data_IF_149265535303
#
_entry.id   IF_149265535303
#
_cell.length_a   1.000
_cell.length_b   1.000
_cell.length_c   1.000
_cell.angle_alpha   90.00
_cell.angle_beta   90.00
_cell.angle_gamma   90.00
#
_symmetry.space_group_name_H-M   'P 1'
#
loop_
_entity.id
_entity.type
_entity.pdbx_description
1 polymer ?
#
# COMPACT_ATOMS: atom_id res chain seq x y z
N UNK A 1 -7.30 19.68 26.89
CA UNK A 1 -8.01 19.24 25.35
C UNK A 1 -8.36 18.26 25.15
N UNK A 2 -9.64 17.61 25.64
CA UNK A 2 -9.88 15.88 25.36
C UNK A 2 -9.05 15.41 24.08
N UNK A 3 -8.79 14.63 23.57
CA UNK A 3 -8.27 13.76 22.36
C UNK A 3 -8.97 12.77 21.89
N UNK A 4 -9.65 12.45 20.75
CA UNK A 4 -10.08 10.91 20.57
C UNK A 4 -8.97 10.09 19.42
N UNK A 5 -9.33 9.09 19.08
CA UNK A 5 -8.29 7.67 18.54
C UNK A 5 -9.25 7.05 18.08
N UNK A 6 -8.79 7.01 16.51
CA UNK A 6 -9.15 5.42 15.85
C UNK A 6 -9.37 4.31 16.12
N UNK A 7 -8.35 3.84 17.22
CA UNK A 7 -7.78 2.69 17.44
C UNK A 7 -8.64 2.59 18.55
N UNK A 8 -9.10 1.26 19.02
CA UNK A 8 -10.00 0.73 19.92
C UNK A 8 -9.28 0.43 21.23
N UNK A 9 -10.12 0.39 21.97
CA UNK A 9 -9.06 0.25 23.66
C UNK A 9 -7.87 -1.02 23.52
N UNK A 10 -8.22 -1.93 23.01
CA UNK A 10 -6.59 -2.90 23.01
C UNK A 10 -5.66 -2.83 22.33
N UNK A 11 -6.44 -1.94 20.45
CA UNK A 11 -5.23 -1.57 20.22
C UNK A 11 -4.39 -0.87 20.55
N UNK A 12 -5.15 0.73 21.85
CA UNK A 12 -4.61 1.72 21.99
C UNK A 12 -3.07 0.86 23.26
N UNK A 13 -3.90 0.28 24.22
CA UNK A 13 -2.94 -0.38 24.96
C UNK A 13 -1.46 -0.98 24.35
N UNK A 14 -1.96 -1.75 23.17
CA UNK A 14 -0.94 -2.47 22.25
C UNK A 14 0.18 -1.77 22.09
N UNK A 15 -0.60 -0.49 21.46
CA UNK A 15 0.86 0.94 20.94
C UNK A 15 1.65 1.23 22.04
N UNK A 16 0.95 1.74 22.87
CA UNK A 16 2.01 1.95 24.37
C UNK A 16 2.46 1.11 24.70
N UNK A 17 2.09 -0.52 24.65
CA UNK A 17 3.31 -1.75 25.09
C UNK A 17 4.44 -1.60 24.27
N UNK A 18 4.27 -0.88 23.10
CA UNK A 18 5.68 -1.02 21.98
C UNK A 18 6.17 0.31 22.30
N UNK A 19 6.24 0.83 22.99
CA UNK A 19 6.34 2.65 23.77
C UNK A 19 6.18 3.76 22.42
N UNK A 20 5.13 3.49 22.24
CA UNK A 20 4.26 4.53 21.29
C UNK A 20 3.58 5.36 21.99
N UNK A 21 3.44 6.44 22.11
CA UNK A 21 2.24 6.84 22.69
C UNK A 21 1.01 7.43 21.95
N UNK A 22 -0.38 7.33 21.98
CA UNK A 22 -1.35 7.95 20.63
C UNK A 22 -1.60 9.27 21.21
N UNK A 23 -1.64 10.02 20.40
CA UNK A 23 -1.93 11.70 20.27
C UNK A 23 -3.12 12.30 19.95
N UNK A 24 -3.78 11.56 19.17
CA UNK A 24 -4.73 12.07 18.57
C UNK A 24 -5.23 11.16 17.06
N UNK A 25 -6.54 11.04 17.04
CA UNK A 25 -7.05 10.82 15.42
C UNK A 25 -7.00 11.94 14.57
N UNK A 26 -6.50 11.67 13.56
CA UNK A 26 -5.96 12.45 12.11
C UNK A 26 -6.42 11.99 10.98
N UNK A 27 -6.95 13.02 10.14
CA UNK A 27 -8.07 13.00 8.47
C UNK A 27 -7.60 13.69 7.49
N UNK A 28 -7.85 13.19 6.68
CA UNK A 28 -6.67 13.42 5.35
C UNK A 28 -8.27 13.21 4.06
N UNK A 29 -8.78 14.35 3.23
CA UNK A 29 -9.69 13.74 2.38
C UNK A 29 -9.39 14.85 1.01
N UNK A 30 -9.40 14.00 -0.17
CA UNK A 30 -9.21 14.70 -1.26
C UNK A 30 -10.54 14.12 -2.37
N UNK A 31 -11.32 15.18 -3.00
CA UNK A 31 -12.15 14.66 -4.30
C UNK A 31 -11.48 15.26 -5.56
N UNK A 32 -11.59 14.39 -6.35
CA UNK A 32 -10.74 14.03 -7.75
C UNK A 32 -12.10 14.43 -8.55
N UNK A 33 -12.69 15.48 -9.12
CA UNK A 33 -13.29 15.29 -10.59
C UNK A 33 -12.96 14.09 -11.48
N UNK A 34 -13.15 12.89 -11.29
CA UNK A 34 -12.96 11.65 -12.19
C UNK A 34 -13.59 11.98 -13.65
N UNK A 35 -12.51 13.03 -14.32
CA UNK A 35 -13.51 13.20 -15.85
C UNK A 35 -13.79 11.80 -16.41
N UNK A 36 -14.78 12.01 -16.98
CA UNK A 36 -15.49 10.92 -17.77
C UNK A 36 -14.09 10.11 -17.74
N UNK A 37 -14.53 8.51 -17.71
CA UNK A 37 -13.17 7.59 -18.15
C UNK A 37 -13.34 7.45 -19.93
N UNK A 38 -13.91 8.68 -20.84
CA UNK A 38 -14.09 9.15 -21.79
C UNK A 38 -12.44 8.85 -22.80
N UNK A 39 -11.82 9.10 -21.88
CA UNK A 39 -10.38 8.46 -22.49
C UNK A 39 -10.03 6.93 -22.59
N UNK A 40 -10.96 6.07 -21.82
CA UNK A 40 -11.35 4.90 -22.35
C UNK A 40 -11.71 4.62 -23.38
N UNK A 41 -11.32 4.05 -24.73
CA UNK A 41 -11.32 3.14 -25.56
C UNK A 41 -11.36 1.94 -25.87
N UNK A 42 -12.90 1.40 -26.23
CA UNK A 42 -13.10 -0.26 -26.09
C UNK A 42 -11.52 -0.55 -26.86
N UNK A 43 -11.33 -1.63 -26.15
CA UNK A 43 -10.05 -2.49 -26.67
C UNK A 43 -9.91 -3.20 -27.56
N UNK A 44 -11.47 -3.30 -28.39
CA UNK A 44 -11.38 -3.60 -29.79
C UNK A 44 -11.24 -2.99 -30.99
N UNK A 45 -11.91 -3.69 -32.11
CA UNK A 45 -10.93 -3.55 -33.11
C UNK A 45 -10.34 -2.47 -34.34
N UNK A 46 -10.25 -1.43 -33.48
CA UNK A 46 -9.25 -0.34 -33.89
C UNK A 46 -7.84 0.07 -34.11
N UNK A 47 -7.24 -1.17 -35.27
CA UNK A 47 -6.18 -0.92 -35.43
C UNK A 47 -5.73 -2.73 -35.96
N UNK A 48 -4.44 -2.76 -36.53
CA UNK A 48 -4.59 -3.91 -37.45
C UNK A 48 -3.64 -5.21 -36.67
N UNK A 49 -4.38 -6.25 -35.73
CA UNK A 49 -3.75 -7.04 -35.32
C UNK A 49 -4.75 -7.73 -34.53
N UNK A 50 -4.54 -8.83 -34.66
CA UNK A 50 -5.39 -10.19 -33.59
C UNK A 50 -5.21 -9.97 -31.93
N UNK A 51 -4.61 -8.76 -31.89
CA UNK A 51 -4.58 -8.53 -30.11
C UNK A 51 -5.70 -7.47 -29.93
N UNK A 52 -6.62 -7.09 -30.25
CA UNK A 52 -7.58 -6.36 -29.43
C UNK A 52 -8.61 -6.62 -28.58
N UNK A 53 -8.28 -8.58 -28.42
CA UNK A 53 -9.18 -8.80 -27.45
C UNK A 53 -7.87 -9.46 -26.29
N UNK A 54 -6.88 -8.99 -26.37
CA UNK A 54 -5.54 -9.81 -25.00
C UNK A 54 -6.30 -8.50 -24.32
N UNK A 55 -6.13 -8.71 -22.58
CA UNK A 55 -6.26 -8.46 -21.41
C UNK A 55 -5.34 -6.74 -21.52
N UNK A 56 -5.93 -5.76 -21.43
CA UNK A 56 -4.95 -4.88 -21.03
C UNK A 56 -5.01 -4.24 -19.44
N UNK A 57 -3.87 -3.68 -19.13
CA UNK A 57 -3.98 -4.08 -17.68
C UNK A 57 -3.28 -1.77 -17.42
N UNK A 58 -4.03 -1.23 -16.45
CA UNK A 58 -3.32 -0.07 -16.86
C UNK A 58 -1.93 0.66 -16.76
N UNK A 59 -1.06 -0.64 -15.79
CA UNK A 59 0.08 -0.32 -15.61
C UNK A 59 1.19 -0.43 -16.87
N UNK A 60 0.50 -1.23 -17.63
CA UNK A 60 0.84 -1.66 -19.23
C UNK A 60 0.97 -0.29 -19.83
N UNK A 61 0.43 0.38 -19.84
CA UNK A 61 -0.06 2.09 -20.49
C UNK A 61 -0.40 1.44 -21.72
N UNK A 62 -0.63 2.00 -22.82
CA UNK A 62 -0.66 2.00 -24.31
C UNK A 62 -2.47 2.10 -24.60
N UNK A 63 -2.79 2.68 -25.91
CA UNK A 63 -4.27 3.17 -26.35
C UNK A 63 -5.34 2.45 -26.03
N UNK A 64 -5.82 3.66 -25.12
CA UNK A 64 -7.68 2.88 -24.48
C UNK A 64 -6.90 1.87 -22.92
N UNK A 65 -5.82 1.86 -22.59
CA UNK A 65 -5.44 1.62 -20.90
C UNK A 65 -6.10 2.65 -20.40
N UNK A 66 -6.44 2.27 -19.16
CA UNK A 66 -7.20 2.95 -17.77
C UNK A 66 -5.98 3.77 -16.95
N UNK A 67 -4.92 3.90 -17.51
CA UNK A 67 -3.56 4.36 -16.89
C UNK A 67 -3.56 5.65 -16.57
N UNK A 68 -4.03 6.69 -17.65
CA UNK A 68 -4.29 7.94 -16.83
C UNK A 68 -5.27 8.74 -15.97
N UNK A 69 -6.25 7.21 -15.12
CA UNK A 69 -7.09 7.36 -14.23
C UNK A 69 -7.01 6.81 -13.30
N UNK A 70 -5.90 5.54 -13.55
CA UNK A 70 -5.17 5.09 -12.28
C UNK A 70 -4.00 6.26 -11.34
N UNK A 71 -3.90 6.84 -12.60
CA UNK A 71 -2.81 8.10 -11.92
C UNK A 71 -3.19 9.20 -11.21
N UNK A 72 -4.47 9.69 -11.69
CA UNK A 72 -5.52 10.31 -10.90
C UNK A 72 -5.79 9.65 -9.65
N UNK A 73 -6.65 8.73 -9.22
CA UNK A 73 -6.67 7.92 -8.40
C UNK A 73 -5.01 7.28 -7.41
N UNK A 74 -3.94 7.12 -7.51
CA UNK A 74 -2.71 7.33 -7.10
C UNK A 74 -2.59 8.82 -6.65
N UNK A 75 -2.75 9.64 -7.41
CA UNK A 75 -2.37 10.98 -6.98
C UNK A 75 -3.56 12.03 -6.11
N UNK A 76 -4.99 11.23 -5.77
CA UNK A 76 -5.78 11.46 -5.13
C UNK A 76 -5.33 11.00 -3.29
N UNK A 77 -5.22 9.31 -3.83
CA UNK A 77 -5.06 9.09 -2.04
C UNK A 77 -3.75 9.60 -1.97
N UNK A 78 -2.70 9.92 -2.54
CA UNK A 78 -1.38 10.41 -1.86
C UNK A 78 -1.78 11.52 -0.93
N UNK A 79 -2.59 12.93 -2.23
CA UNK A 79 -3.03 13.70 -1.08
C UNK A 79 -3.92 13.90 0.30
N UNK A 80 -4.79 12.96 0.09
CA UNK A 80 -5.33 12.49 1.19
C UNK A 80 -4.10 12.19 2.59
N UNK A 81 -3.76 11.34 2.14
CA UNK A 81 -2.35 11.12 2.96
C UNK A 81 -1.79 11.92 3.41
N UNK A 82 -1.05 13.03 2.68
CA UNK A 82 0.11 14.04 3.08
C UNK A 82 -0.99 15.05 3.51
N UNK A 83 -2.40 15.15 3.39
CA UNK A 83 -2.94 16.08 4.82
C UNK A 83 -3.18 15.43 5.72
N UNK A 84 -3.92 14.14 6.12
CA UNK A 84 -3.63 13.85 7.13
C UNK A 84 -2.08 13.50 7.93
N UNK A 85 -0.74 13.56 7.09
CA UNK A 85 0.30 13.37 7.59
C UNK A 85 0.43 14.92 8.19
N UNK A 86 0.32 15.77 7.74
CA UNK A 86 0.65 17.38 7.87
C UNK A 86 -0.31 17.40 9.50
N UNK A 87 -1.41 16.80 9.42
CA UNK A 87 -2.33 16.77 10.62
C UNK A 87 -1.36 16.20 11.87
N UNK A 88 -0.68 14.72 11.15
CA UNK A 88 -0.50 14.10 12.33
C UNK A 88 0.70 14.97 13.08
N UNK A 89 1.67 15.60 11.84
CA UNK A 89 3.02 16.20 11.92
C UNK A 89 2.22 17.77 13.13
N UNK A 90 1.42 18.19 12.90
CA UNK A 90 0.54 19.39 13.69
C UNK A 90 0.08 19.11 15.25
N UNK A 91 -0.21 17.83 15.44
CA UNK A 91 0.14 17.42 16.94
C UNK A 91 1.46 16.81 17.20
N UNK A 92 2.62 16.98 16.77
CA UNK A 92 4.17 16.74 17.08
C UNK A 92 4.05 15.11 17.00
N UNK A 93 2.82 14.34 15.92
CA UNK A 93 3.18 13.21 15.87
C UNK A 93 4.29 12.58 14.70
N UNK A 94 5.02 11.24 15.31
CA UNK A 94 6.16 10.65 14.10
C UNK A 94 5.54 9.98 13.37
N UNK A 95 4.27 8.90 13.57
CA UNK A 95 3.65 8.40 12.41
C UNK A 95 2.25 8.07 12.93
N UNK A 96 0.94 7.61 11.85
CA UNK A 96 0.14 7.63 12.07
C UNK A 96 0.04 5.96 12.31
N UNK A 97 -0.88 5.35 12.57
CA UNK A 97 -1.24 4.00 12.97
C UNK A 97 -2.42 3.44 12.52
N UNK A 98 -2.85 2.23 12.16
CA UNK A 98 -4.42 1.77 11.88
C UNK A 98 -5.00 2.85 10.97
N UNK A 99 -4.48 3.23 9.64
CA UNK A 99 -4.68 4.13 8.59
C UNK A 99 -5.55 3.46 7.79
N UNK A 100 -7.15 3.72 7.91
CA UNK A 100 -7.96 3.35 6.94
C UNK A 100 -8.25 3.95 5.71
N UNK A 101 -8.34 3.79 4.51
CA UNK A 101 -8.59 4.51 3.43
C UNK A 101 -10.02 3.89 2.70
N UNK A 102 -10.17 4.88 2.65
CA UNK A 102 -11.55 4.76 1.80
C UNK A 102 -11.98 5.25 0.13
N UNK A 103 -12.92 5.11 -0.15
CA UNK A 103 -13.28 5.45 -1.28
C UNK A 103 -14.64 5.77 -1.87
N UNK A 104 -15.43 6.69 -2.14
CA UNK A 104 -16.91 7.04 -2.42
C UNK A 104 -17.10 8.19 -3.30
N UNK A 105 -18.48 8.01 -4.04
CA UNK A 105 -18.70 8.97 -4.54
C UNK A 105 -18.97 10.78 -3.75
N UNK A 106 -18.58 11.61 -4.17
CA UNK A 106 -18.55 12.55 -3.35
C UNK A 106 -20.89 13.55 -4.67
N UNK A 107 -21.37 14.07 -3.23
CA UNK A 107 -22.41 14.05 -4.12
C UNK A 107 -22.62 15.09 -4.78
N UNK A 108 -21.64 16.43 -5.23
CA UNK A 108 -21.16 17.22 -5.93
C UNK A 108 -20.69 16.38 -7.55
N UNK A 109 -20.66 15.30 -7.45
CA UNK A 109 -19.70 14.71 -8.46
C UNK A 109 -18.89 14.35 -8.74
N UNK A 110 -18.07 13.93 -8.63
CA UNK A 110 -16.45 12.84 -8.55
C UNK A 110 -16.21 11.75 -7.39
N UNK A 111 -14.77 11.53 -6.99
CA UNK A 111 -14.37 10.24 -6.51
C UNK A 111 -13.85 10.93 -5.13
N UNK A 112 -14.59 10.96 -4.09
CA UNK A 112 -13.47 11.08 -2.70
C UNK A 112 -13.00 9.75 -2.15
N UNK A 113 -11.69 10.86 -1.97
CA UNK A 113 -10.80 9.49 -0.88
C UNK A 113 -10.60 10.25 0.16
N UNK A 114 -10.41 9.20 0.94
CA UNK A 114 -10.64 10.03 2.93
C UNK A 114 -9.35 8.93 3.29
N UNK A 115 -8.57 9.09 3.95
CA UNK A 115 -7.48 8.41 4.95
C UNK A 115 -7.80 9.03 6.64
N UNK A 116 -8.11 8.05 7.82
CA UNK A 116 -8.01 8.26 8.93
C UNK A 116 -7.47 7.29 9.39
N UNK A 117 -6.79 7.43 10.87
CA UNK A 117 -5.79 6.96 11.62
C UNK A 117 -5.33 7.65 12.82
N UNK A 118 -4.66 7.04 13.50
CA UNK A 118 -3.95 7.44 15.25
C UNK A 118 -3.19 7.90 15.03
N UNK A 119 -2.44 9.56 15.03
CA UNK A 119 -1.17 9.62 15.55
C UNK A 119 -0.63 9.11 16.67
N UNK A 120 0.78 8.77 16.37
CA UNK A 120 1.84 8.25 17.38
C UNK A 120 2.98 9.29 17.69
N UNK A 121 3.87 9.22 18.50
CA UNK A 121 4.74 9.69 19.18
C UNK A 121 5.73 8.51 19.49
N UNK A 122 6.63 8.26 18.69
CA UNK A 122 8.06 7.92 19.39
C UNK A 122 8.49 8.72 20.63
N UNK A 123 9.08 8.45 21.85
CA UNK A 123 10.09 9.24 22.63
C UNK A 123 11.14 8.79 22.07
N UNK A 124 12.03 10.31 22.48
CA UNK A 124 13.34 10.31 21.72
C UNK A 124 13.35 10.58 20.32
N UNK A 125 12.99 10.22 19.60
CA UNK A 125 12.80 10.17 17.84
C UNK A 125 12.76 11.88 17.75
N UNK A 126 14.13 12.15 17.04
CA UNK A 126 14.72 13.84 16.89
C UNK A 126 13.38 14.18 15.94
N UNK A 127 12.74 15.58 16.22
CA UNK A 127 12.17 16.41 15.29
C UNK A 127 12.63 16.26 13.69
N UNK A 128 11.69 16.18 12.60
CA UNK A 128 12.62 16.85 11.35
C UNK A 128 12.39 15.58 10.06
N UNK A 129 11.81 14.38 10.78
CA UNK A 129 11.42 13.24 9.70
C UNK A 129 9.96 13.40 9.26
N UNK A 130 9.73 13.24 8.28
CA UNK A 130 7.96 12.90 7.58
C UNK A 130 7.13 12.05 8.18
N UNK A 131 6.25 12.01 8.86
CA UNK A 131 5.64 11.30 9.85
C UNK A 131 5.52 9.68 9.02
N UNK A 132 5.67 8.63 9.27
CA UNK A 132 5.51 7.55 9.04
C UNK A 132 4.11 6.56 8.88
N UNK A 133 2.94 6.57 7.86
CA UNK A 133 2.15 5.73 7.79
C UNK A 133 1.89 4.28 8.14
N UNK A 134 0.81 3.93 8.17
CA UNK A 134 0.91 2.22 8.95
C UNK A 134 -0.76 1.93 8.81
N UNK A 135 -1.17 0.94 8.07
CA UNK A 135 -2.44 0.54 7.74
C UNK A 135 -2.89 -0.61 9.11
N UNK A 136 -1.64 -1.20 9.37
CA UNK A 136 -1.64 -2.27 10.66
C UNK A 136 -2.47 -1.82 11.79
N UNK A 137 -3.40 -2.72 12.12
CA UNK A 137 -4.24 -2.40 13.55
C UNK A 137 -2.75 -2.23 14.65
N UNK A 138 -3.21 -1.53 15.24
CA UNK A 138 -2.46 -1.57 17.00
C UNK A 138 -1.49 -2.62 17.38
N UNK A 139 -2.14 -3.74 17.16
CA UNK A 139 -1.85 -4.92 18.16
C UNK A 139 -1.12 -5.39 16.87
N UNK A 140 -1.34 -5.47 15.38
CA UNK A 140 -0.07 -5.59 14.51
C UNK A 140 0.94 -4.67 14.44
N UNK A 141 1.00 -3.89 14.96
CA UNK A 141 1.94 -2.86 14.42
C UNK A 141 2.88 -2.91 15.63
N UNK A 142 2.18 -3.16 17.01
CA UNK A 142 3.15 -3.29 18.09
C UNK A 142 3.59 -4.79 17.88
N UNK A 143 3.27 -6.06 17.34
CA UNK A 143 4.11 -7.16 16.72
C UNK A 143 5.13 -6.68 16.35
N UNK A 144 4.61 -6.01 15.32
CA UNK A 144 6.17 -5.43 13.85
C UNK A 144 7.07 -5.25 14.64
N UNK A 145 6.66 -4.12 15.61
CA UNK A 145 8.08 -3.46 16.69
C UNK A 145 8.77 -4.24 17.22
N UNK A 146 7.92 -4.92 18.27
CA UNK A 146 8.43 -6.46 19.31
C UNK A 146 9.47 -7.41 18.02
N UNK A 147 9.17 -7.70 16.53
CA UNK A 147 9.81 -8.38 16.04
C UNK A 147 11.19 -7.55 15.37
N UNK A 148 11.32 -6.34 15.62
CA UNK A 148 12.65 -5.45 15.14
C UNK A 148 12.03 -5.14 13.55
N UNK A 149 11.03 -4.66 13.15
CA UNK A 149 10.54 -4.78 12.28
C UNK A 149 9.84 -2.84 12.22
N UNK A 150 9.53 -1.88 11.19
CA UNK A 150 9.79 -0.65 11.91
C UNK A 150 8.38 -0.79 10.17
N UNK A 151 7.17 0.39 10.18
CA UNK A 151 6.80 0.87 9.44
C UNK A 151 7.34 1.71 8.55
N UNK A 152 7.81 1.27 7.45
CA UNK A 152 8.59 2.71 5.91
C UNK A 152 7.58 3.67 5.76
N UNK A 153 5.97 3.32 5.18
CA UNK A 153 5.02 4.07 5.18
C UNK A 153 3.86 2.95 4.25
N UNK A 154 2.65 3.42 3.74
CA UNK A 154 1.56 2.79 3.33
C UNK A 154 2.40 2.65 1.86
N UNK A 155 1.74 1.64 0.88
CA UNK A 155 1.73 1.15 -0.13
C UNK A 155 0.95 1.34 -0.61
N UNK A 156 0.69 1.00 -2.01
CA UNK A 156 -0.54 0.75 -2.68
C UNK A 156 -0.23 0.25 -3.88
N UNK A 157 -1.21 -0.43 -4.38
CA UNK A 157 -1.10 -1.03 -5.62
C UNK A 157 -2.32 -1.03 -6.64
N UNK A 158 -2.58 -0.16 -7.30
CA UNK A 158 -3.78 -0.09 -7.73
C UNK A 158 -3.86 -0.81 -9.67
N UNK A 159 -4.44 -1.71 -9.98
CA UNK A 159 -4.74 -2.02 -11.61
C UNK A 159 -6.37 -1.79 -12.36
N UNK A 160 -6.04 -1.09 -12.86
CA UNK A 160 -7.55 -1.42 -13.99
C UNK A 160 -7.16 -2.28 -15.40
N UNK A 161 -7.43 -3.37 -14.84
CA UNK A 161 -7.66 -4.42 -16.20
C UNK A 161 -9.06 -4.09 -17.23
N UNK A 162 -9.17 -4.41 -18.11
CA UNK A 162 -10.17 -4.50 -19.52
C UNK A 162 -9.54 -5.55 -20.54
N UNK A 163 -11.27 -6.19 -20.81
CA UNK A 163 -10.72 -7.06 -22.10
C UNK A 163 -12.31 -7.09 -22.67
N UNK A 164 -11.75 -6.97 -24.13
CA UNK A 164 -13.68 -7.36 -24.94
C UNK A 164 -13.85 -8.70 -25.38
N UNK A 165 -15.04 -8.93 -25.32
CA UNK A 165 -15.62 -10.49 -25.83
C UNK A 165 -15.30 -10.58 -26.99
N UNK A 166 -14.35 -11.58 -27.14
CA UNK A 166 -14.82 -12.71 -28.94
C UNK A 166 -15.41 -13.57 -29.04
N UNK A 167 -15.19 -14.25 -30.25
CA UNK A 167 -16.42 -15.26 -30.66
C UNK A 167 -15.96 -16.30 -29.76
N UNK A 168 -14.54 -16.69 -28.95
CA UNK A 168 -14.51 -17.90 -28.47
C UNK A 168 -15.00 -17.27 -27.03
N UNK A 169 -15.13 -16.52 -26.11
CA UNK A 169 -15.59 -16.01 -25.54
C UNK A 169 -17.05 -16.26 -24.79
N UNK A 170 -17.61 -15.20 -26.32
CA UNK A 170 -18.65 -15.67 -26.39
C UNK A 170 -19.29 -17.27 -26.40
N UNK A 171 -18.78 -18.15 -27.04
CA UNK A 171 -18.90 -19.30 -27.45
C UNK A 171 -18.71 -20.13 -25.86
N UNK A 172 -17.66 -19.87 -25.49
CA UNK A 172 -17.55 -20.29 -23.51
C UNK A 172 -18.58 -20.00 -22.55
N UNK A 173 -18.90 -18.34 -22.66
CA UNK A 173 -20.14 -18.11 -21.78
C UNK A 173 -21.51 -18.37 -22.35
N UNK A 174 -22.02 -19.27 -23.12
CA UNK A 174 -22.78 -19.66 -23.30
C UNK A 174 -23.92 -20.49 -22.32
N UNK A 175 -24.96 -20.20 -21.94
CA UNK A 175 -25.82 -20.24 -21.25
C UNK A 175 -25.31 -22.33 -21.13
N UNK A 176 -25.55 -23.13 -22.48
CA UNK A 176 -25.37 -24.28 -23.03
C UNK A 176 -24.25 -24.85 -23.01
N UNK A 177 -22.70 -24.25 -22.33
CA UNK A 177 -21.77 -24.24 -22.35
C UNK A 177 -20.81 -24.98 -20.92
N UNK A 178 -22.06 -25.44 -20.04
CA UNK A 178 -21.98 -26.01 -19.01
C UNK A 178 -21.12 -25.73 -17.73
N UNK A 179 -20.62 -26.00 -16.57
CA UNK A 179 -19.81 -25.12 -15.60
C UNK A 179 -18.69 -25.01 -16.14
N UNK A 180 -17.98 -24.52 -17.33
CA UNK A 180 -16.60 -25.01 -17.43
C UNK A 180 -15.61 -23.13 -17.27
N UNK A 181 -14.98 -22.93 -17.28
CA UNK A 181 -13.55 -22.12 -17.39
C UNK A 181 -13.69 -20.74 -18.46
N UNK A 182 -14.22 -19.87 -18.42
CA UNK A 182 -13.72 -18.89 -19.42
C UNK A 182 -12.48 -18.04 -19.57
N UNK A 183 -11.79 -18.43 -19.72
CA UNK A 183 -10.38 -18.58 -20.03
C UNK A 183 -9.33 -17.05 -20.17
N UNK A 184 -10.12 -16.13 -21.14
CA UNK A 184 -10.53 -14.78 -21.15
C UNK A 184 -10.58 -14.01 -19.80
N UNK A 185 -11.61 -14.49 -18.87
CA UNK A 185 -12.33 -13.43 -17.74
C UNK A 185 -11.47 -14.00 -16.96
N UNK A 186 -11.05 -15.67 -16.92
CA UNK A 186 -9.63 -15.56 -15.88
C UNK A 186 -8.49 -14.76 -15.95
N UNK A 187 -8.39 -15.08 -17.31
CA UNK A 187 -6.87 -14.30 -17.79
C UNK A 187 -7.31 -12.73 -17.10
N UNK A 188 -8.24 -12.35 -17.33
CA UNK A 188 -8.12 -10.61 -17.14
C UNK A 188 -8.32 -10.50 -15.72
N UNK A 189 -8.58 -11.37 -14.74
CA UNK A 189 -8.82 -11.16 -13.32
C UNK A 189 -7.08 -11.67 -12.75
N UNK A 190 -6.50 -12.58 -13.29
CA UNK A 190 -5.42 -12.69 -12.66
C UNK A 190 -4.20 -11.51 -13.69
N UNK A 191 -4.08 -11.14 -15.01
CA UNK A 191 -3.51 -9.40 -15.23
C UNK A 191 -3.35 -9.19 -14.35
N UNK A 192 -4.88 -8.47 -14.25
CA UNK A 192 -5.20 -7.33 -13.12
C UNK A 192 -4.44 -7.53 -11.59
N UNK A 193 -4.92 -8.94 -11.25
CA UNK A 193 -4.05 -8.82 -9.82
C UNK A 193 -2.49 -9.06 -10.27
N UNK A 194 -1.77 -9.55 -11.27
CA UNK A 194 -0.66 -9.66 -11.20
C UNK A 194 -0.02 -7.97 -11.36
N UNK A 195 -0.88 -6.75 -12.50
CA UNK A 195 -0.12 -5.48 -12.47
C UNK A 195 -0.69 -4.80 -10.93
N UNK A 196 -1.44 -5.10 -10.25
CA UNK A 196 -1.73 -4.36 -8.97
C UNK A 196 -0.50 -4.80 -7.68
N UNK A 197 -0.20 -6.20 -7.96
CA UNK A 197 1.03 -6.80 -7.09
C UNK A 197 2.46 -5.95 -7.90
N UNK A 198 2.65 -5.76 -9.06
CA UNK A 198 3.49 -4.89 -9.60
C UNK A 198 4.20 -3.22 -9.06
N UNK A 199 2.70 -2.54 -9.25
CA UNK A 199 2.51 -1.55 -8.72
C UNK A 199 2.66 -1.47 -7.39
N UNK A 200 2.01 -2.41 -6.45
CA UNK A 200 2.46 -2.56 -5.09
C UNK A 200 3.87 -2.33 -4.69
N UNK A 201 4.97 -3.56 -5.88
CA UNK A 201 6.24 -3.38 -5.84
C UNK A 201 6.89 -2.39 -5.82
N UNK A 202 6.72 -1.76 -7.11
CA UNK A 202 6.97 -0.30 -7.44
C UNK A 202 6.90 0.89 -6.26
N UNK A 203 5.81 0.76 -5.37
CA UNK A 203 5.64 1.50 -4.28
C UNK A 203 6.98 1.16 -3.15
N UNK A 204 6.91 0.01 -2.77
CA UNK A 204 7.88 -0.61 -1.68
C UNK A 204 9.22 -0.31 -2.08
N UNK A 205 9.77 -0.53 -3.61
CA UNK A 205 10.92 -0.14 -3.81
C UNK A 205 11.12 1.50 -3.75
N UNK A 206 10.13 2.48 -3.94
CA UNK A 206 10.41 3.99 -4.00
C UNK A 206 10.62 4.00 -2.36
N UNK A 207 10.08 3.24 -1.47
CA UNK A 207 10.30 3.73 0.02
C UNK A 207 11.40 3.16 0.09
N UNK A 208 12.23 2.17 -0.43
CA UNK A 208 13.94 1.84 0.38
C UNK A 208 13.38 0.55 1.13
N UNK A 209 12.22 0.05 1.35
CA UNK A 209 11.84 -1.16 2.14
C UNK A 209 12.00 -2.31 1.99
N UNK A 210 12.20 -3.30 2.60
CA UNK A 210 12.54 -4.87 2.27
C UNK A 210 11.39 -5.95 2.33
N UNK A 211 9.77 -5.23 2.80
CA UNK A 211 8.90 -6.03 2.21
C UNK A 211 7.59 -5.31 2.42
N UNK A 212 6.59 -6.09 2.10
CA UNK A 212 5.25 -5.60 2.90
C UNK A 212 4.20 -6.43 3.59
N UNK A 213 3.68 -5.49 4.49
CA UNK A 213 3.01 -6.65 4.93
C UNK A 213 1.50 -5.94 4.45
N UNK A 214 1.05 -6.76 3.67
CA UNK A 214 -0.73 -6.20 3.19
C UNK A 214 -1.53 -6.79 3.97
N UNK A 215 -2.73 -6.08 4.47
CA UNK A 215 -3.73 -5.40 5.01
C UNK A 215 -5.09 -6.38 4.37
N UNK A 216 -5.34 -5.79 2.91
CA UNK A 216 -6.20 -5.61 2.29
C UNK A 216 -6.40 -5.69 0.78
N UNK A 217 -7.25 -6.75 -0.07
CA UNK A 217 -7.15 -6.49 -1.36
C UNK A 217 -8.58 -6.53 -1.41
N UNK A 218 -8.64 -5.44 -2.77
CA UNK A 218 -9.96 -5.38 -3.07
C UNK A 218 -10.28 -5.46 -4.71
N UNK A 219 -11.24 -6.22 -5.00
CA UNK A 219 -11.24 -6.33 -6.37
C UNK A 219 -12.89 -5.96 -6.91
N UNK A 220 -12.98 -5.20 -7.88
CA UNK A 220 -14.39 -4.91 -8.46
C UNK A 220 -14.41 -5.25 -9.68
N UNK A 221 -15.85 -6.49 -10.33
CA UNK A 221 -15.89 -6.50 -11.50
C UNK A 221 -16.91 -6.06 -12.50
N UNK A 222 -16.59 -5.31 -13.19
CA UNK A 222 -17.55 -4.52 -14.03
C UNK A 222 -17.92 -4.93 -15.67
N UNK A 223 -19.26 -4.98 -15.82
CA UNK A 223 -19.20 -5.19 -17.15
C UNK A 223 -19.90 -3.63 -18.12
N UNK A 224 -19.64 -3.46 -19.17
CA UNK A 224 -20.39 -2.33 -19.99
C UNK A 224 -20.36 -3.29 -21.56
N UNK A 225 -21.37 -2.49 -22.03
CA UNK A 225 -21.56 -2.81 -23.49
C UNK A 225 -20.03 -1.67 -24.48
N UNK A 226 -19.87 -2.47 -25.63
CA UNK A 226 -18.78 -1.93 -26.36
C UNK A 226 -19.47 -1.10 -26.77
N UNK A 227 -18.83 0.75 -27.00
CA UNK A 227 -19.30 1.92 -27.62
C UNK A 227 -18.99 1.35 -29.32
N UNK A 228 -18.23 0.31 -30.06
CA UNK A 228 -17.88 0.45 -31.02
C UNK A 228 -17.91 -0.99 -31.58
N UNK A 229 -19.01 -1.86 -30.59
CA UNK A 229 -19.85 -3.45 -31.53
C UNK A 229 -20.91 -3.40 -30.61
N UNK A 230 -21.83 -3.51 -31.40
CA UNK A 230 -23.69 -4.14 -30.91
C UNK A 230 -23.70 -5.44 -30.98
N UNK A 231 -23.93 -5.63 -29.75
CA UNK A 231 -24.12 -7.00 -28.76
C UNK A 231 -22.78 -7.36 -28.16
N UNK A 232 -21.58 -6.46 -27.72
CA UNK A 232 -20.30 -6.69 -27.65
C UNK A 232 -20.06 -6.64 -26.74
N UNK A 233 -19.74 -6.91 -25.13
CA UNK A 233 -19.07 -6.39 -24.14
C UNK A 233 -18.04 -6.22 -23.53
N UNK A 234 -17.38 -5.59 -22.63
CA UNK A 234 -16.35 -5.10 -22.28
C UNK A 234 -16.29 -5.68 -20.69
N UNK A 235 -15.36 -5.88 -20.02
CA UNK A 235 -14.95 -6.96 -18.90
C UNK A 235 -14.01 -5.38 -18.18
N UNK A 236 -14.20 -4.98 -17.13
CA UNK A 236 -13.54 -4.27 -16.31
C UNK A 236 -13.08 -4.84 -15.09
N UNK A 237 -11.87 -4.82 -14.42
CA UNK A 237 -11.65 -5.13 -12.90
C UNK A 237 -10.60 -4.18 -12.47
N UNK A 238 -11.41 -3.76 -11.44
CA UNK A 238 -10.80 -2.55 -10.41
C UNK A 238 -9.75 -3.63 -9.54
N UNK A 239 -8.70 -3.60 -9.24
CA UNK A 239 -7.60 -4.28 -8.39
C UNK A 239 -7.19 -3.23 -7.70
N UNK A 240 -7.13 -3.37 -6.40
CA UNK A 240 -6.43 -2.03 -5.21
C UNK A 240 -6.04 -3.25 -3.91
N UNK A 241 -4.73 -2.99 -3.96
CA UNK A 241 -3.92 -3.25 -2.76
C UNK A 241 -3.65 -2.68 -1.90
N UNK A 242 -3.63 -2.69 -0.83
CA UNK A 242 -3.31 -1.50 0.40
C UNK A 242 -2.27 -2.43 1.07
N UNK A 243 -1.12 -1.71 1.58
CA UNK A 243 -0.34 -2.22 2.49
C UNK A 243 0.80 -0.96 3.29
N UNK A 244 1.81 -2.06 4.43
CA UNK A 244 2.01 -1.23 5.13
C UNK A 244 3.87 -1.96 4.52
N UNK A 245 4.51 -0.83 3.87
CA UNK A 245 6.39 -1.50 3.75
C UNK A 245 6.94 -1.14 4.87
N UNK A 246 7.71 -2.27 5.00
CA UNK A 246 8.41 -2.50 6.40
C UNK A 246 10.10 -2.56 6.03
N UNK A 247 10.49 -1.92 7.02
CA UNK A 247 12.24 -2.19 7.30
C UNK A 247 13.00 -2.55 8.35
N UNK A 248 13.74 -3.39 8.58
CA UNK A 248 14.16 -3.91 9.76
C UNK A 248 15.00 -2.45 9.99
N UNK A 249 14.34 -2.66 11.75
CA UNK A 249 15.40 -1.71 12.37
C UNK A 249 16.63 -1.89 12.65
N UNK A 250 17.68 -1.20 11.72
CA UNK A 250 18.64 -1.14 12.51
C UNK A 250 18.97 -0.31 13.53
N UNK A 251 19.33 -0.85 14.84
CA UNK A 251 19.92 0.42 15.79
C UNK A 251 21.41 1.24 15.49
N UNK A 252 21.14 2.09 15.52
CA UNK A 252 22.09 3.01 14.91
C UNK A 252 23.08 3.35 15.45
N UNK A 253 24.50 3.06 15.11
CA UNK A 253 25.99 2.99 15.41
C UNK A 253 26.11 3.80 16.17
N UNK A 254 25.46 4.94 16.27
CA UNK A 254 25.26 6.52 16.89
C UNK A 254 25.40 5.74 19.04
N UNK A 255 24.55 5.09 19.23
CA UNK A 255 24.46 4.27 20.88
C UNK A 255 25.79 3.67 21.08
N UNK A 256 26.74 3.46 20.45
CA UNK A 256 27.65 2.58 20.85
C UNK A 256 29.21 3.67 21.38
N UNK A 257 28.91 5.37 20.55
CA UNK A 257 29.97 6.43 20.84
C UNK A 257 29.92 7.52 21.56
N UNK A 258 28.54 7.57 22.43
CA UNK A 258 28.37 7.83 23.34
C UNK A 258 27.92 7.22 24.84
N UNK A 259 29.25 7.52 25.68
CA UNK A 259 29.18 6.88 26.90
C UNK A 259 31.07 7.47 27.11
N UNK A 260 31.37 8.65 27.50
CA UNK A 260 32.88 8.58 28.32
C UNK A 260 32.74 8.01 29.50
N UNK A 261 34.02 6.69 29.59
CA UNK A 261 34.32 6.48 30.86
C UNK A 261 34.52 7.14 31.96
N UNK A 262 33.47 7.22 32.59
CA UNK A 262 33.71 7.97 34.04
C UNK A 262 34.82 6.65 34.85
N UNK A 263 36.08 7.50 35.08
CA UNK A 263 36.86 6.16 35.87
C UNK A 263 36.25 6.37 36.92
N UNK A 264 35.88 5.03 37.65
CA UNK A 264 36.01 4.74 38.57
C UNK A 264 36.98 3.55 39.46
N UNK A 265 37.38 4.18 40.36
CA UNK A 265 38.67 3.58 41.46
C UNK A 265 38.31 2.10 41.86
N UNK A 266 38.66 0.85 42.13
CA UNK A 266 38.86 0.27 42.98
C UNK A 266 37.39 -0.54 42.82
N UNK A 267 37.43 -2.38 42.30
CA UNK A 267 37.31 -3.29 42.36
C UNK A 267 35.69 -3.89 42.94
N UNK A 268 35.90 -4.67 41.79
CA UNK A 268 34.98 -6.10 42.63
C UNK A 268 34.24 -6.39 41.60
N UNK A 269 34.77 -7.80 40.85
CA UNK A 269 34.43 -8.29 39.75
C UNK A 269 32.56 -8.85 39.99
N UNK A 270 31.99 -8.40 38.79
CA UNK A 270 30.59 -9.44 38.24
C UNK A 270 30.84 -9.71 37.11
N UNK A 271 30.56 -10.57 36.12
CA UNK A 271 30.74 -11.18 35.35
C UNK A 271 29.85 -11.18 34.35
N UNK A 272 30.41 -9.96 33.44
CA UNK A 272 29.60 -9.34 31.93
C UNK A 272 29.48 -10.81 30.96
N UNK A 273 28.96 -11.61 30.22
CA UNK A 273 29.24 -12.55 29.56
C UNK A 273 29.78 -11.53 28.78
N UNK A 274 31.16 -12.29 27.66
CA UNK A 274 31.16 -11.88 26.48
C UNK A 274 30.80 -12.49 25.47
N UNK A 275 30.02 -12.31 24.42
CA UNK A 275 29.38 -12.88 23.73
C UNK A 275 30.75 -13.07 22.28
N UNK A 276 30.93 -13.59 22.45
CA UNK A 276 32.32 -13.98 21.22
C UNK A 276 31.45 -14.10 19.98
N UNK A 277 32.15 -12.80 18.87
CA UNK A 277 31.80 -12.94 17.72
C UNK A 277 32.75 -13.87 16.75
N UNK A 278 31.86 -15.12 16.42
CA UNK A 278 33.03 -15.89 15.57
C UNK A 278 32.65 -15.15 14.05
N UNK A 279 33.92 -14.58 13.54
CA UNK A 279 33.90 -14.63 11.87
C UNK A 279 34.88 -15.88 11.52
N UNK A 280 34.44 -15.48 10.21
CA UNK A 280 35.19 -16.79 9.94
C UNK A 280 36.97 -16.68 9.21
N UNK A 281 37.49 -17.55 9.56
CA UNK A 281 38.73 -17.58 9.11
C UNK A 281 39.38 -16.39 7.90
N UNK A 282 40.42 -15.83 8.30
CA UNK A 282 40.70 -15.30 6.81
C UNK A 282 41.60 -16.47 6.27
N UNK A 283 41.85 -16.29 5.07
CA UNK A 283 42.50 -17.80 4.39
C UNK A 283 44.23 -16.57 3.84
N UNK A 284 44.72 -17.36 4.32
CA UNK A 284 46.39 -16.80 3.75
C UNK A 284 46.76 -17.00 2.61
N UNK A 285 47.32 -16.66 1.92
CA UNK A 285 48.02 -16.63 0.57
C UNK A 285 48.80 -17.73 0.30
N UNK A 286 48.58 -18.57 -0.83
CA UNK A 286 49.83 -18.76 -1.48
C UNK A 286 49.38 -18.45 -3.21
#
# INVERSE_FOLDING_TARGET
MSWGSALTADEFAAVRSAGFEPVGQVFGAAVYAAGAASGYGCPGPAGPAADGTATKVSGRGGPGSFGPLVQAMYQARRTAIDRMTAECAGFGGHGVVGVRLSRGAFPLGGLEFTAIGTAVRAPGSGHGRPPFTCDLSGQDFAKLIVAGWVPAGLVLGISIGSRHDDQYTVRQARWGSGNAEVAAWTDLIIESRRDARNQLGNDVRRLGAQGVVIAAMAMQVRQRDCPAQVGRRDHVVEATLVGTAIARFAPGEQSRRAWPHRADPAGLAGQALAVMSLGPPRSRAD
#
